data_IF_427315927285
#
_entry.id   IF_427315927285
#
_cell.length_a   1.000
_cell.length_b   1.000
_cell.length_c   1.000
_cell.angle_alpha   90.00
_cell.angle_beta   90.00
_cell.angle_gamma   90.00
#
_symmetry.space_group_name_H-M   'P 1'
#
loop_
_entity.id
_entity.type
_entity.pdbx_description
1 polymer ?
#
# COMPACT_ATOMS: atom_id res chain seq x y z
N UNK A 1 18.88 -12.42 -12.34
CA UNK A 1 17.87 -11.98 -13.41
C UNK A 1 17.74 -10.73 -14.12
N UNK A 2 17.78 -10.60 -15.17
CA UNK A 2 18.02 -9.06 -15.64
C UNK A 2 16.27 -8.70 -15.44
N UNK A 3 16.12 -7.49 -15.28
CA UNK A 3 14.77 -6.43 -15.88
C UNK A 3 15.34 -6.36 -17.43
N UNK A 4 13.50 -6.15 -17.70
CA UNK A 4 13.29 -6.09 -19.36
C UNK A 4 12.84 -4.54 -19.42
N UNK A 5 12.82 -3.33 -19.93
CA UNK A 5 12.57 -2.33 -20.33
C UNK A 5 12.46 -2.76 -21.92
N UNK A 6 11.24 -2.68 -22.55
CA UNK A 6 10.75 -2.57 -23.95
C UNK A 6 9.88 -0.85 -23.83
N UNK A 7 10.67 0.55 -24.18
CA UNK A 7 10.18 1.63 -23.69
C UNK A 7 9.74 2.16 -25.17
N UNK A 8 8.78 1.32 -25.97
CA UNK A 8 8.44 1.62 -27.26
C UNK A 8 7.48 0.35 -27.50
N UNK A 9 6.11 0.66 -27.85
CA UNK A 9 5.31 -0.03 -28.63
C UNK A 9 6.07 -0.06 -30.31
N UNK A 10 6.24 -1.41 -30.78
CA UNK A 10 6.56 -1.19 -32.36
C UNK A 10 5.39 -1.01 -32.95
N UNK A 11 5.27 0.06 -33.81
CA UNK A 11 4.29 -0.18 -34.92
C UNK A 11 4.57 -0.51 -36.20
N UNK A 12 5.94 -1.36 -36.41
CA UNK A 12 6.40 -2.12 -37.14
C UNK A 12 7.33 -2.70 -37.48
N UNK A 13 7.12 -4.16 -37.81
CA UNK A 13 8.53 -5.48 -37.70
C UNK A 13 10.00 -5.29 -37.73
N UNK A 14 10.62 -4.08 -36.71
CA UNK A 14 11.84 -4.05 -36.07
C UNK A 14 12.47 -5.16 -35.40
N UNK A 15 13.18 -5.67 -35.85
CA UNK A 15 13.97 -6.54 -35.08
C UNK A 15 13.84 -6.31 -33.23
N UNK A 16 13.55 -7.70 -32.40
CA UNK A 16 13.46 -6.94 -31.28
C UNK A 16 14.47 -5.95 -30.81
N UNK A 17 14.30 -5.04 -30.48
CA UNK A 17 14.92 -4.37 -29.67
C UNK A 17 15.94 -4.83 -29.00
N UNK A 18 17.76 -4.43 -29.40
CA UNK A 18 18.75 -5.01 -28.80
C UNK A 18 19.08 -4.61 -26.92
N UNK A 19 19.07 -5.79 -26.20
CA UNK A 19 18.63 -5.73 -24.94
C UNK A 19 20.05 -4.97 -24.26
N UNK A 20 19.90 -3.62 -24.01
CA UNK A 20 21.00 -3.00 -23.47
C UNK A 20 21.33 -3.51 -21.40
N UNK A 21 22.61 -3.83 -21.94
CA UNK A 21 22.73 -4.41 -20.06
C UNK A 21 22.58 -3.79 -18.92
N UNK A 22 21.60 -3.79 -17.82
CA UNK A 22 21.72 -2.95 -16.74
C UNK A 22 22.87 -2.21 -16.31
N UNK A 23 24.24 -2.94 -16.22
CA UNK A 23 25.24 -2.27 -16.05
C UNK A 23 25.51 -1.15 -16.86
N UNK A 24 25.20 -1.04 -18.46
CA UNK A 24 25.22 -0.11 -19.47
C UNK A 24 24.03 0.98 -19.30
N UNK A 25 22.87 0.50 -18.73
CA UNK A 25 21.81 1.71 -18.57
C UNK A 25 22.04 2.30 -17.46
N UNK A 26 22.71 2.09 -16.50
CA UNK A 26 23.09 2.62 -14.91
C UNK A 26 24.37 3.42 -15.73
N UNK A 27 25.56 3.65 -16.62
CA UNK A 27 26.41 4.63 -16.98
C UNK A 27 25.46 5.97 -18.02
N UNK A 28 24.11 6.26 -18.25
CA UNK A 28 24.10 6.90 -18.91
C UNK A 28 23.63 8.26 -17.43
N UNK A 29 23.51 9.41 -18.37
CA UNK A 29 23.87 10.57 -17.55
C UNK A 29 22.56 11.22 -16.62
N UNK A 30 22.34 10.63 -15.59
CA UNK A 30 21.19 11.06 -14.78
C UNK A 30 20.17 11.43 -15.04
N UNK A 31 20.26 13.11 -15.80
CA UNK A 31 19.18 13.48 -16.82
C UNK A 31 18.48 12.64 -17.88
N UNK A 32 19.44 11.31 -18.56
CA UNK A 32 18.75 10.17 -19.30
C UNK A 32 17.92 9.61 -18.40
N UNK A 33 18.55 9.65 -17.23
CA UNK A 33 17.84 8.24 -16.40
C UNK A 33 16.65 8.64 -15.61
N UNK A 34 16.12 9.86 -15.18
CA UNK A 34 15.19 10.13 -14.69
C UNK A 34 13.89 10.63 -15.73
N UNK A 35 14.15 11.12 -16.92
CA UNK A 35 13.60 11.10 -18.54
C UNK A 35 12.93 9.37 -18.43
N UNK A 36 13.73 8.66 -18.17
CA UNK A 36 13.45 7.01 -18.79
C UNK A 36 12.52 7.00 -17.45
N UNK A 37 12.92 6.80 -16.04
CA UNK A 37 11.90 6.75 -14.96
C UNK A 37 10.64 6.96 -14.82
N UNK A 38 10.51 8.35 -15.58
CA UNK A 38 9.08 9.49 -15.67
C UNK A 38 7.99 8.25 -16.36
N UNK A 39 8.62 7.28 -17.16
CA UNK A 39 7.85 6.91 -18.75
C UNK A 39 7.80 5.82 -18.08
N UNK A 40 8.16 4.78 -16.91
CA UNK A 40 8.21 3.80 -16.35
C UNK A 40 6.24 3.87 -15.27
N UNK A 41 6.12 2.34 -15.49
CA UNK A 41 5.00 2.16 -14.65
C UNK A 41 5.43 1.81 -13.65
N UNK A 42 4.76 1.57 -12.21
CA UNK A 42 5.35 2.06 -10.94
C UNK A 42 5.27 0.33 -10.38
N UNK A 43 4.97 -0.60 -11.36
CA UNK A 43 5.86 -1.44 -10.84
C UNK A 43 7.11 -2.14 -11.32
N UNK A 44 7.36 -1.21 -12.37
CA UNK A 44 8.70 -1.06 -12.65
C UNK A 44 9.79 0.04 -11.72
N UNK A 45 9.15 0.67 -11.63
CA UNK A 45 9.53 1.50 -10.40
C UNK A 45 9.97 1.14 -9.59
N UNK A 46 9.20 0.07 -8.47
CA UNK A 46 9.25 -0.45 -7.31
C UNK A 46 10.16 -1.30 -7.79
N UNK A 47 10.40 -2.60 -8.75
CA UNK A 47 11.34 -3.44 -9.09
C UNK A 47 12.93 -2.84 -9.23
N UNK A 48 12.88 -1.56 -10.22
CA UNK A 48 14.08 -0.73 -10.21
C UNK A 48 14.55 -0.42 -9.26
N UNK A 49 13.42 0.20 -8.23
CA UNK A 49 13.93 0.73 -6.44
C UNK A 49 14.56 -0.61 -5.82
N UNK A 50 13.99 -1.97 -6.15
CA UNK A 50 14.87 -3.11 -5.76
C UNK A 50 16.07 -3.26 -5.82
N UNK A 51 16.58 -3.04 -7.07
CA UNK A 51 17.64 -3.42 -7.88
C UNK A 51 18.65 -2.30 -7.69
N UNK A 52 18.88 -0.92 -7.68
CA UNK A 52 19.93 -0.06 -7.81
C UNK A 52 19.60 1.40 -6.56
N UNK A 53 20.28 1.22 -5.67
CA UNK A 53 20.18 2.33 -4.63
C UNK A 53 20.70 3.93 -5.64
N UNK A 54 21.27 3.96 -6.40
CA UNK A 54 21.59 4.80 -7.39
C UNK A 54 19.84 5.54 -7.80
N UNK A 55 19.78 4.24 -8.67
CA UNK A 55 18.19 4.75 -9.15
C UNK A 55 17.18 4.85 -8.66
N UNK A 56 16.58 4.54 -7.27
CA UNK A 56 16.33 4.77 -5.91
C UNK A 56 16.22 5.78 -5.96
N UNK A 57 17.70 6.26 -5.70
CA UNK A 57 17.36 7.85 -5.07
C UNK A 57 17.58 8.93 -6.86
N UNK A 58 16.91 8.52 -7.93
CA UNK A 58 17.08 9.47 -9.25
C UNK A 58 15.18 9.35 -9.12
N UNK A 59 14.42 8.56 -8.36
CA UNK A 59 12.99 8.55 -8.50
C UNK A 59 12.54 10.04 -7.77
N UNK A 60 11.72 10.85 -8.89
CA UNK A 60 11.02 11.44 -8.09
C UNK A 60 9.63 10.94 -7.85
N UNK A 61 9.37 10.99 -6.21
CA UNK A 61 7.49 10.44 -5.81
C UNK A 61 6.52 11.18 -6.87
N UNK A 62 6.85 12.61 -6.80
CA UNK A 62 5.92 13.44 -7.75
C UNK A 62 5.05 12.70 -9.31
N UNK A 63 6.03 12.08 -9.93
CA UNK A 63 5.67 11.30 -11.31
C UNK A 63 4.85 10.23 -10.94
N UNK A 64 4.90 9.59 -9.86
CA UNK A 64 3.86 8.08 -10.28
C UNK A 64 3.37 8.92 -8.57
N UNK A 65 2.36 9.42 -8.99
CA UNK A 65 1.26 9.69 -8.10
C UNK A 65 0.30 8.88 -8.47
N UNK A 66 -0.50 8.88 -7.17
CA UNK A 66 -1.50 7.62 -6.88
C UNK A 66 -2.44 8.39 -6.02
N UNK A 67 -4.25 8.67 -6.85
CA UNK A 67 -5.19 8.97 -6.07
C UNK A 67 -5.30 8.67 -4.43
N UNK A 68 -4.72 7.11 -4.38
CA UNK A 68 -4.72 6.72 -2.65
C UNK A 68 -4.27 5.69 -2.53
N UNK A 69 -3.82 5.64 -1.51
CA UNK A 69 -3.08 4.59 -0.50
C UNK A 69 -4.30 3.80 0.17
N UNK A 70 -4.59 2.34 0.34
CA UNK A 70 -5.29 1.67 1.29
C UNK A 70 -4.34 0.59 1.61
N UNK A 71 -4.17 1.21 3.78
CA UNK A 71 -3.80 0.62 4.32
C UNK A 71 -4.75 -0.43 4.86
N UNK A 72 -4.92 -1.44 4.72
CA UNK A 72 -5.37 -2.64 5.21
C UNK A 72 -4.81 -3.26 6.53
N UNK A 73 -5.41 -3.70 7.65
CA UNK A 73 -4.61 -4.32 8.83
C UNK A 73 -5.37 -5.29 9.36
N UNK A 74 -6.80 -5.78 9.45
CA UNK A 74 -7.47 -6.25 9.49
C UNK A 74 -6.82 -7.63 9.57
N UNK A 75 -7.25 -8.94 10.72
CA UNK A 75 -6.93 -10.07 10.65
C UNK A 75 -6.89 -11.16 9.47
N UNK A 76 -7.90 -10.66 8.74
CA UNK A 76 -8.51 -11.57 7.28
C UNK A 76 -7.41 -10.89 6.05
N UNK A 77 -7.35 -9.50 6.00
CA UNK A 77 -6.58 -9.54 5.38
C UNK A 77 -5.39 -7.98 5.97
N UNK A 78 -4.00 -8.03 5.86
CA UNK A 78 -2.82 -7.30 6.11
C UNK A 78 -2.62 -6.62 4.42
N UNK A 79 -2.73 -5.32 4.17
CA UNK A 79 -1.99 -5.11 2.73
C UNK A 79 -1.97 -3.73 2.76
N UNK A 80 -1.04 -3.35 2.05
CA UNK A 80 -0.87 -1.64 1.62
C UNK A 80 -1.54 -1.91 -0.29
N UNK A 81 -2.36 -1.15 -0.60
CA UNK A 81 -2.75 -0.52 -1.97
C UNK A 81 -2.29 0.32 -2.56
N UNK A 82 -1.82 0.93 -3.25
CA UNK A 82 -1.89 2.12 -4.19
C UNK A 82 -3.04 2.10 -5.40
N UNK A 83 -3.90 2.89 -5.25
CA UNK A 83 -4.39 2.83 -6.67
C UNK A 83 -4.69 4.09 -7.11
N UNK A 84 -4.52 4.32 -8.54
CA UNK A 84 -4.78 5.13 -9.68
C UNK A 84 -6.20 4.94 -10.01
N UNK A 85 -7.02 5.89 -10.79
CA UNK A 85 -8.82 6.16 -10.74
C UNK A 85 -9.49 4.70 -10.35
N UNK A 86 -9.47 4.36 -9.10
CA UNK A 86 -10.14 3.49 -8.01
C UNK A 86 -10.81 2.45 -8.77
N UNK A 87 -12.04 2.69 -9.98
CA UNK A 87 -12.49 1.25 -10.69
C UNK A 87 -11.35 1.06 -11.60
N UNK A 88 -10.70 1.44 -12.50
CA UNK A 88 -11.06 1.59 -13.86
C UNK A 88 -9.18 0.80 -14.14
N UNK A 89 -8.12 1.04 -12.91
CA UNK A 89 -6.94 0.72 -13.11
C UNK A 89 -6.70 -0.25 -12.36
N UNK A 90 -5.62 -1.47 -12.36
CA UNK A 90 -5.55 -2.82 -11.15
C UNK A 90 -4.54 -1.86 -10.24
N UNK A 91 -4.71 -1.91 -8.67
CA UNK A 91 -4.01 -1.59 -7.89
C UNK A 91 -2.83 -2.30 -7.60
N UNK A 92 -1.61 -1.62 -7.16
CA UNK A 92 -0.64 -1.92 -7.03
C UNK A 92 -0.56 -2.22 -5.47
N UNK A 93 -0.43 -3.59 -5.48
CA UNK A 93 -1.02 -4.50 -3.72
C UNK A 93 0.59 -5.04 -3.29
N UNK A 94 0.65 -5.07 -2.26
CA UNK A 94 1.65 -5.38 -1.24
C UNK A 94 0.85 -6.17 -0.14
N UNK A 95 0.28 -7.96 -0.26
CA UNK A 95 0.32 -8.11 0.71
C UNK A 95 1.05 -9.02 1.57
N UNK A 96 0.62 -9.08 2.94
CA UNK A 96 1.62 -9.54 3.89
C UNK A 96 0.74 -10.28 4.79
N UNK A 97 1.57 -11.62 4.83
CA UNK A 97 1.37 -13.06 5.45
C UNK A 97 2.01 -13.75 6.22
N UNK A 98 2.00 -14.51 7.10
CA UNK A 98 2.88 -15.80 7.61
C UNK A 98 2.84 -16.90 7.36
N UNK A 99 2.26 -16.78 5.99
CA UNK A 99 2.15 -18.15 5.31
C UNK A 99 3.91 -18.41 4.36
N UNK A 100 4.62 -19.59 5.21
CA UNK A 100 6.02 -19.42 4.21
C UNK A 100 5.37 -20.37 3.06
N UNK A 101 4.88 -19.97 2.13
CA UNK A 101 5.25 -20.46 0.70
C UNK A 101 6.14 -20.03 0.26
N UNK A 102 6.87 -20.78 -1.27
CA UNK A 102 8.14 -20.75 -1.59
C UNK A 102 8.67 -19.11 -2.21
N UNK A 103 8.76 -18.32 -1.73
CA UNK A 103 9.49 -16.93 -1.81
C UNK A 103 10.46 -16.99 -2.55
N UNK A 104 10.69 -16.48 -3.81
CA UNK A 104 11.48 -16.59 -4.16
C UNK A 104 12.80 -15.31 -4.19
N UNK A 105 12.34 -14.23 -4.03
CA UNK A 105 13.21 -12.96 -3.69
C UNK A 105 13.13 -12.18 -2.16
N UNK A 106 14.61 -11.51 -2.02
CA UNK A 106 14.31 -10.89 -1.24
C UNK A 106 13.88 -9.49 -1.28
N UNK A 107 13.03 -8.84 -0.29
CA UNK A 107 13.10 -6.78 -0.92
C UNK A 107 13.17 -6.03 0.50
N UNK A 108 13.71 -4.92 -0.07
CA UNK A 108 14.18 -3.85 0.89
C UNK A 108 13.07 -2.61 0.84
N UNK A 109 13.02 -2.44 2.13
CA UNK A 109 12.37 -1.47 2.86
C UNK A 109 12.88 -0.69 4.00
N UNK A 110 13.59 0.64 3.69
CA UNK A 110 15.23 0.35 3.90
C UNK A 110 15.92 -0.51 4.47
N UNK A 111 16.00 -0.50 6.31
CA UNK A 111 16.80 -1.54 6.47
C UNK A 111 15.59 -2.63 6.73
N UNK A 112 14.54 -2.66 6.78
CA UNK A 112 13.67 -4.11 6.92
C UNK A 112 13.55 -4.82 5.46
N UNK A 113 14.38 -6.44 5.35
CA UNK A 113 14.36 -7.02 4.45
C UNK A 113 12.74 -8.11 4.53
N UNK A 114 12.02 -8.40 3.43
CA UNK A 114 10.94 -9.32 3.51
C UNK A 114 11.11 -10.19 2.66
N UNK A 115 11.26 -11.47 2.69
CA UNK A 115 10.97 -12.66 1.82
C UNK A 115 9.34 -12.01 0.52
N UNK A 116 9.93 -11.95 -0.54
CA UNK A 116 8.50 -11.52 -1.50
C UNK A 116 8.74 -12.50 -3.07
N UNK A 117 7.52 -12.89 -2.87
CA UNK A 117 6.65 -13.53 -4.24
C UNK A 117 5.62 -12.45 -4.77
N UNK A 118 6.04 -12.29 -6.35
CA UNK A 118 5.81 -11.67 -7.28
C UNK A 118 4.16 -12.50 -8.22
N UNK A 119 3.33 -12.41 -7.85
CA UNK A 119 2.33 -13.02 -8.81
C UNK A 119 2.34 -12.24 -10.26
N UNK A 120 2.29 -12.64 -11.31
CA UNK A 120 2.47 -12.05 -12.56
C UNK A 120 1.06 -10.98 -12.85
N UNK A 121 -0.10 -11.33 -11.74
CA UNK A 121 -1.57 -11.00 -11.50
C UNK A 121 -1.15 -9.52 -10.86
N UNK A 122 0.03 -9.18 -10.41
CA UNK A 122 0.14 -7.64 -10.02
C UNK A 122 -0.05 -7.94 -8.42
N UNK A 123 0.54 -9.12 -7.96
CA UNK A 123 0.47 -8.59 -6.31
C UNK A 123 1.63 -9.64 -5.52
N UNK A 124 2.28 -8.12 -5.13
CA UNK A 124 3.63 -8.45 -4.29
C UNK A 124 2.95 -9.38 -2.82
N UNK A 125 3.49 -10.19 -2.95
CA UNK A 125 3.01 -11.12 -1.79
C UNK A 125 4.45 -11.24 -0.80
N UNK A 126 4.56 -10.23 0.48
CA UNK A 126 5.98 -9.86 1.37
C UNK A 126 5.68 -11.09 2.61
N UNK A 127 6.27 -11.94 2.90
CA UNK A 127 6.50 -12.90 4.48
C UNK A 127 6.50 -11.65 5.29
N UNK A 128 5.89 -11.60 6.55
CA UNK A 128 6.29 -11.31 7.79
C UNK A 128 5.24 -12.45 8.93
N UNK A 129 6.11 -12.10 10.42
CA UNK A 129 5.01 -12.57 11.40
C UNK A 129 4.39 -11.68 12.15
N UNK A 130 5.31 -10.19 11.87
CA UNK A 130 4.97 -9.35 12.47
C UNK A 130 4.79 -8.63 11.39
N UNK A 131 3.53 -8.19 11.21
CA UNK A 131 3.09 -7.14 10.03
C UNK A 131 3.14 -5.52 10.78
N UNK A 132 2.47 -5.59 12.04
CA UNK A 132 2.76 -3.57 12.76
C UNK A 132 4.28 -3.48 12.39
N UNK A 133 5.09 -4.16 13.08
CA UNK A 133 6.42 -3.60 12.69
C UNK A 133 6.78 -3.22 11.55
N UNK A 134 6.51 -3.67 10.78
CA UNK A 134 7.01 -3.62 9.29
C UNK A 134 6.31 -2.80 8.76
N UNK A 135 4.90 -2.25 9.09
CA UNK A 135 4.55 -0.88 8.60
C UNK A 135 5.09 0.23 8.10
N UNK A 136 5.62 1.03 9.27
CA UNK A 136 6.14 2.07 9.01
C UNK A 136 7.53 2.30 8.43
N UNK A 137 8.43 0.99 8.20
CA UNK A 137 9.51 1.08 7.78
C UNK A 137 8.82 0.90 5.74
N UNK A 138 7.99 0.23 5.51
CA UNK A 138 7.13 -0.06 4.43
C UNK A 138 6.47 1.34 3.69
N UNK A 139 5.83 1.98 4.38
CA UNK A 139 5.51 3.47 4.47
C UNK A 139 6.58 4.25 4.17
N UNK A 140 7.79 4.53 4.79
CA UNK A 140 8.74 5.27 4.30
C UNK A 140 9.22 5.40 3.65
N UNK A 141 9.73 3.86 3.27
CA UNK A 141 10.26 3.51 1.75
C UNK A 141 9.29 3.70 0.54
N UNK A 142 7.77 3.35 0.79
CA UNK A 142 6.88 3.68 -0.52
C UNK A 142 6.84 5.76 -0.67
N UNK A 143 7.19 6.33 0.47
CA UNK A 143 7.15 7.63 0.05
C UNK A 143 8.37 8.46 -0.45
N UNK A 144 9.42 7.26 -0.38
CA UNK A 144 10.39 7.68 -1.20
C UNK A 144 10.51 7.70 -2.54
N UNK A 145 9.19 6.88 -3.14
CA UNK A 145 9.20 6.60 -4.60
C UNK A 145 7.91 6.82 -4.85
N UNK A 146 6.68 7.02 -4.40
CA UNK A 146 5.81 7.40 -4.52
C UNK A 146 5.12 8.33 -3.81
N UNK A 147 4.42 9.05 -5.00
CA UNK A 147 3.43 10.00 -3.76
C UNK A 147 1.79 9.77 -3.86
N UNK A 148 1.13 10.05 -2.90
CA UNK A 148 -0.42 9.77 -2.84
C UNK A 148 -0.83 11.43 -2.62
N UNK A 149 -2.18 11.13 -3.19
CA UNK A 149 -3.35 12.41 -2.89
C UNK A 149 -3.62 12.79 -1.88
N UNK A 150 -4.33 11.38 -1.73
CA UNK A 150 -5.37 11.17 -0.13
C UNK A 150 -4.57 9.33 0.38
N UNK A 151 -5.40 9.12 1.74
CA UNK A 151 -4.65 7.98 2.29
C UNK A 151 -6.49 7.33 2.47
N UNK A 152 -6.52 5.90 2.57
CA UNK A 152 -7.41 5.25 3.30
C UNK A 152 -6.97 4.12 4.14
N UNK A 153 -7.13 4.67 5.15
CA UNK A 153 -6.50 3.21 6.38
C UNK A 153 -8.53 2.24 7.12
N UNK A 154 -7.98 1.01 6.25
CA UNK A 154 -9.05 -0.24 6.54
C UNK A 154 -8.55 -0.65 7.86
N UNK A 155 -9.70 -0.18 8.80
CA UNK A 155 -9.69 -0.79 10.63
C UNK A 155 -11.02 -1.79 10.72
N UNK A 156 -10.88 -2.95 11.25
CA UNK A 156 -11.08 -3.97 11.58
C UNK A 156 -11.53 -3.63 13.53
N UNK A 157 -12.60 -3.34 13.39
CA UNK A 157 -12.82 -2.47 15.35
C UNK A 157 -13.15 -3.63 15.96
N UNK A 158 -13.23 -4.78 15.69
CA UNK A 158 -13.32 -6.24 16.28
C UNK A 158 -11.87 -6.42 17.13
N UNK A 159 -10.54 -5.55 16.63
CA UNK A 159 -9.38 -5.64 17.00
C UNK A 159 -8.98 -4.66 17.44
N UNK A 160 -8.43 -3.80 18.94
CA UNK A 160 -8.24 -3.04 19.65
C UNK A 160 -7.57 -1.89 18.76
N UNK A 161 -8.05 -0.67 18.79
CA UNK A 161 -7.94 0.45 17.34
C UNK A 161 -6.63 1.10 18.07
N UNK A 162 -5.29 0.72 19.25
CA UNK A 162 -4.71 1.25 19.61
C UNK A 162 -3.47 1.53 18.55
N UNK A 163 -2.89 0.39 18.31
CA UNK A 163 -1.62 0.34 17.77
C UNK A 163 -1.74 0.74 16.10
N UNK A 164 -2.93 1.44 15.21
CA UNK A 164 -3.20 1.94 14.49
C UNK A 164 -2.47 3.29 14.06
N UNK A 165 -2.69 4.33 15.11
CA UNK A 165 -2.20 5.42 15.11
C UNK A 165 -1.18 5.71 14.91
N UNK A 166 -0.51 5.15 15.75
CA UNK A 166 1.05 5.26 15.34
C UNK A 166 1.93 5.05 13.50
N UNK A 167 1.03 4.57 12.66
CA UNK A 167 0.90 4.39 11.81
C UNK A 167 0.47 5.28 10.47
N UNK A 168 -0.77 6.38 11.04
CA UNK A 168 -2.23 6.76 10.42
C UNK A 168 -1.08 7.94 10.05
N UNK A 169 -0.52 8.55 11.39
CA UNK A 169 0.03 10.09 11.67
C UNK A 169 1.34 9.93 10.08
N UNK A 170 1.74 9.29 9.61
CA UNK A 170 2.48 8.74 8.49
C UNK A 170 2.36 10.13 7.24
N UNK A 171 3.75 10.93 6.62
CA UNK A 171 3.62 12.27 6.27
C UNK A 171 3.21 11.84 4.69
N UNK A 172 2.94 10.31 4.26
CA UNK A 172 2.47 9.80 2.71
C UNK A 172 0.89 10.35 2.64
N UNK A 173 -0.04 9.97 3.70
CA UNK A 173 -0.87 10.37 3.67
C UNK A 173 -1.77 12.01 3.81
N UNK A 174 -0.50 13.24 3.97
CA UNK A 174 -0.46 14.32 4.11
C UNK A 174 -1.45 15.30 4.15
N UNK A 175 -2.06 14.59 5.64
CA UNK A 175 -3.13 14.69 6.93
C UNK A 175 -4.89 14.82 5.81
N UNK A 176 -4.28 14.01 4.50
CA UNK A 176 -5.74 13.66 4.09
C UNK A 176 -6.39 12.01 4.42
N UNK A 177 -6.01 11.85 5.29
CA UNK A 177 -6.35 10.49 5.79
C UNK A 177 -8.03 10.26 6.07
N UNK A 178 -8.66 9.50 5.50
CA UNK A 178 -9.82 8.40 5.77
C UNK A 178 -9.75 7.51 6.74
N UNK A 179 -10.28 7.19 7.69
CA UNK A 179 -10.43 5.87 8.30
C UNK A 179 -11.91 5.61 8.37
N UNK A 180 -11.73 4.38 7.70
CA UNK A 180 -12.63 3.43 7.28
C UNK A 180 -12.77 2.03 8.63
N UNK A 181 -13.94 2.38 9.10
CA UNK A 181 -13.94 1.53 10.16
C UNK A 181 -15.13 0.31 9.89
N UNK A 182 -14.65 -0.44 9.89
CA UNK A 182 -15.44 -2.27 9.54
C UNK A 182 -15.55 -2.68 11.25
N UNK A 183 -16.76 -3.63 10.73
CA UNK A 183 -16.75 -4.92 12.74
C UNK A 183 -18.33 -5.27 12.36
N UNK A 184 -18.34 -6.15 13.56
CA UNK A 184 -19.78 -6.04 14.22
C UNK A 184 -19.93 -5.54 15.54
N UNK A 185 -21.04 -4.48 15.41
CA UNK A 185 -20.90 -3.87 17.01
C UNK A 185 -22.23 -4.82 16.99
N UNK A 186 -21.56 -5.72 18.94
CA UNK A 186 -22.31 -5.82 19.57
C UNK A 186 -22.91 -5.07 20.58
N UNK A 187 -24.75 -5.03 21.04
CA UNK A 187 -25.71 -4.12 20.93
C UNK A 187 -25.58 -4.47 22.66
N UNK A 188 -24.98 -5.18 23.12
CA UNK A 188 -24.57 -5.31 24.29
C UNK A 188 -23.43 -4.75 24.75
N UNK A 189 -22.61 -4.16 24.06
CA UNK A 189 -20.91 -3.74 24.50
C UNK A 189 -21.65 -1.95 24.45
N UNK A 190 -21.56 -1.31 24.93
CA UNK A 190 -21.78 -0.25 25.14
C UNK A 190 -20.06 0.65 24.78
N UNK A 191 -19.64 0.16 23.54
CA UNK A 191 -18.15 1.03 23.37
C UNK A 191 -18.60 2.40 22.78
N UNK A 192 -18.28 3.14 23.74
CA UNK A 192 -18.30 4.94 23.19
C UNK A 192 -17.40 4.70 21.73
N UNK A 193 -18.03 4.72 20.88
CA UNK A 193 -17.19 5.30 19.40
C UNK A 193 -16.51 6.55 20.13
N UNK A 194 -16.77 7.16 20.59
CA UNK A 194 -15.90 8.39 20.88
C UNK A 194 -14.54 8.48 21.50
N UNK A 195 -14.81 7.65 22.84
CA UNK A 195 -13.30 7.01 23.14
C UNK A 195 -12.73 5.79 23.04
N UNK A 196 -13.74 5.05 22.23
CA UNK A 196 -12.65 3.52 21.77
C UNK A 196 -12.39 3.96 20.16
N UNK A 197 -12.81 4.54 20.10
CA UNK A 197 -12.06 4.68 18.19
C UNK A 197 -11.66 5.83 17.91
N UNK A 198 -11.56 7.16 18.24
CA UNK A 198 -10.47 8.06 18.58
C UNK A 198 -10.25 9.33 19.29
N UNK A 199 -9.59 9.64 20.68
CA UNK A 199 -9.38 10.58 20.87
C UNK A 199 -8.60 11.81 20.07
N UNK A 200 -8.17 11.77 19.33
CA UNK A 200 -7.37 12.57 17.85
C UNK A 200 -8.04 12.51 16.93
N UNK A 201 -9.78 12.63 16.27
CA UNK A 201 -9.67 12.76 14.80
C UNK A 201 -9.96 13.62 14.51
N UNK A 202 -9.25 15.18 15.24
CA UNK A 202 -8.79 16.18 14.32
C UNK A 202 -8.25 16.17 13.37
N UNK A 203 -7.02 15.07 13.62
CA UNK A 203 -6.12 14.86 12.50
C UNK A 203 -7.06 13.88 10.61
N UNK A 204 -7.79 13.71 11.19
CA UNK A 204 -8.22 12.61 10.06
C UNK A 204 -9.35 13.86 9.17
N UNK A 205 -8.74 13.69 7.51
CA UNK A 205 -10.21 14.02 6.67
C UNK A 205 -11.48 14.07 6.68
N UNK A 206 -11.19 12.52 6.89
CA UNK A 206 -13.18 12.13 7.70
C UNK A 206 -13.01 10.68 8.44
N UNK A 207 -14.19 9.92 8.28
CA UNK A 207 -14.39 9.06 9.10
C UNK A 207 -15.54 8.26 8.23
N UNK A 208 -15.47 6.82 7.43
CA UNK A 208 -16.25 6.15 7.16
C UNK A 208 -16.60 4.98 7.90
N UNK A 209 -17.98 4.31 8.49
CA UNK A 209 -18.16 3.92 9.34
C UNK A 209 -19.26 2.53 8.32
N UNK A 210 -18.75 1.79 7.89
CA UNK A 210 -19.63 0.34 7.70
C UNK A 210 -19.65 -0.65 8.65
N UNK A 211 -20.57 -1.00 9.24
CA UNK A 211 -20.84 -1.98 10.01
C UNK A 211 -22.14 -2.63 9.49
N UNK A 212 -21.99 -3.93 10.11
CA UNK A 212 -22.84 -5.24 9.60
C UNK A 212 -23.95 -5.35 11.10
N UNK A 213 -24.80 -4.72 10.96
CA UNK A 213 -25.80 -4.70 12.06
C UNK A 213 -26.51 -6.56 12.00
N UNK A 214 -26.03 -7.26 12.96
CA UNK A 214 -26.80 -8.93 12.79
C UNK A 214 -28.11 -8.80 13.64
N UNK A 215 -29.32 -8.91 12.86
CA UNK A 215 -30.39 -8.68 12.87
C UNK A 215 -30.87 -9.89 14.83
N UNK A 216 -30.50 -10.97 14.36
CA UNK A 216 -30.28 -11.53 16.15
C UNK A 216 -29.94 -11.06 17.20
N UNK A 217 -29.17 -9.88 17.16
CA UNK A 217 -29.03 -9.43 18.55
C UNK A 217 -29.07 -8.37 19.02
N UNK A 218 -29.90 -7.63 18.37
CA UNK A 218 -31.13 -6.50 18.85
C UNK A 218 -32.39 -6.72 19.90
N UNK A 219 -32.15 -6.98 20.86
CA UNK A 219 -33.41 -7.09 21.80
C UNK A 219 -34.78 -5.77 21.27
N UNK A 220 -35.04 -6.34 20.39
CA UNK A 220 -36.04 -5.24 19.62
C UNK A 220 -37.04 -4.68 20.79
N UNK A 221 -37.32 -5.06 22.18
CA UNK A 221 -37.90 -4.50 23.25
C UNK A 221 -37.53 -3.41 23.98
N UNK A 222 -36.36 -3.12 23.39
CA UNK A 222 -35.92 -1.81 23.98
C UNK A 222 -36.08 -0.65 22.86
N UNK A 223 -36.50 -1.27 21.84
CA UNK A 223 -36.91 -0.34 20.42
C UNK A 223 -38.39 0.60 21.37
N UNK A 224 -39.19 -0.33 21.87
CA UNK A 224 -40.66 -0.18 21.79
C UNK A 224 -40.91 0.34 23.40
N UNK A 225 -39.96 0.59 24.22
CA UNK A 225 -40.31 1.70 25.24
C UNK A 225 -38.89 2.54 25.26
N UNK A 226 -39.58 4.05 24.59
CA UNK A 226 -38.60 5.28 25.21
C UNK A 226 -38.05 5.46 26.50
#
# INVERSE_FOLDING_TARGET
MGLIFSLCKPKNRRPPPELIPFSQFLKLPSKALRIVLHELDAHHIFELSQVSAELAALINPAHHTFDHIEVNISKEKKSISFYNNWQKDRPLTFNFTSKRAVFNRTVKFGDLRLPMKYDPKTRYHCSTDIYEECLQPCLDFFATIFSCRGGIAVVNMDECTMRVRQHTDHPIFKNNLVAKLSGNINPNEHVSLQSSIFPEYVLLEGIIVEFYFSIPLFDLTQLINP
#
